data_IF_373666217016
#
_entry.id   IF_373666217016
#
_cell.length_a   1.000
_cell.length_b   1.000
_cell.length_c   1.000
_cell.angle_alpha   90.00
_cell.angle_beta   90.00
_cell.angle_gamma   90.00
#
_symmetry.space_group_name_H-M   'P 1'
#
loop_
_entity.id
_entity.type
_entity.pdbx_description
1 polymer ?
#
# COMPACT_ATOMS: atom_id res chain seq x y z
N UNK A 1 31.50 13.67 -8.52
CA UNK A 1 31.01 14.90 -7.91
C UNK A 1 31.47 15.53 -6.54
N UNK A 2 30.98 16.77 -7.00
CA UNK A 2 31.17 17.39 -5.79
C UNK A 2 30.51 17.92 -4.57
N UNK A 3 30.32 17.73 -3.64
CA UNK A 3 29.31 17.73 -2.43
C UNK A 3 28.44 19.38 -2.76
N UNK A 4 29.25 20.10 -2.40
CA UNK A 4 29.21 21.71 -2.63
C UNK A 4 28.78 22.40 -4.19
N UNK A 5 28.90 21.23 -4.78
CA UNK A 5 28.55 21.76 -6.32
C UNK A 5 27.34 20.78 -6.88
N UNK A 6 26.59 20.12 -6.15
CA UNK A 6 25.67 18.77 -6.76
C UNK A 6 24.44 19.34 -5.52
N UNK A 7 23.13 19.04 -6.31
CA UNK A 7 22.05 19.10 -5.39
C UNK A 7 21.46 17.96 -5.17
N UNK A 8 20.45 17.12 -4.36
CA UNK A 8 19.86 16.23 -4.44
C UNK A 8 19.04 15.20 -5.58
N UNK A 9 18.55 16.60 -6.46
CA UNK A 9 17.85 16.16 -7.37
C UNK A 9 19.16 15.72 -8.89
N UNK A 10 20.16 16.95 -8.47
CA UNK A 10 21.35 16.43 -9.70
C UNK A 10 22.07 14.80 -9.70
N UNK A 11 21.89 14.51 -7.86
CA UNK A 11 22.35 13.43 -7.64
C UNK A 11 21.76 12.26 -8.08
N UNK A 12 20.06 12.75 -7.95
CA UNK A 12 19.19 11.60 -8.27
C UNK A 12 18.85 11.51 -9.83
N UNK A 13 19.52 12.26 -10.51
CA UNK A 13 19.21 12.20 -12.03
C UNK A 13 20.48 11.30 -12.66
N UNK A 14 21.59 11.30 -11.47
CA UNK A 14 23.16 11.01 -12.39
C UNK A 14 22.51 9.45 -11.71
N UNK A 15 21.93 9.31 -11.00
CA UNK A 15 21.61 7.56 -10.28
C UNK A 15 20.37 6.97 -11.17
N UNK A 16 19.58 8.28 -11.38
CA UNK A 16 18.72 6.90 -12.63
C UNK A 16 18.58 7.45 -14.04
N UNK A 17 19.59 7.98 -14.89
CA UNK A 17 20.05 7.81 -16.01
C UNK A 17 19.19 9.05 -16.51
N UNK A 18 17.85 9.77 -15.45
CA UNK A 18 16.69 10.94 -16.41
C UNK A 18 16.76 11.76 -15.20
N UNK A 19 16.07 13.03 -15.85
CA UNK A 19 15.40 13.89 -14.85
C UNK A 19 14.82 12.96 -13.92
N UNK A 20 14.80 13.21 -12.59
CA UNK A 20 13.95 12.70 -11.89
C UNK A 20 12.60 13.45 -11.35
N UNK A 21 11.41 13.74 -10.89
CA UNK A 21 10.27 14.41 -10.77
C UNK A 21 9.90 14.52 -9.48
N UNK A 22 10.49 14.90 -8.81
CA UNK A 22 9.71 15.00 -7.43
C UNK A 22 8.50 15.31 -6.75
N UNK A 23 7.90 16.49 -7.77
CA UNK A 23 6.90 17.22 -7.56
C UNK A 23 5.84 15.84 -8.36
N UNK A 24 5.00 15.44 -7.67
CA UNK A 24 4.36 14.61 -8.54
C UNK A 24 2.87 15.73 -8.78
N UNK A 25 2.51 16.16 -10.42
CA UNK A 25 1.30 15.93 -10.70
C UNK A 25 0.28 15.39 -10.27
N UNK A 26 -0.06 15.97 -9.04
CA UNK A 26 -1.57 15.43 -8.40
C UNK A 26 -2.82 16.06 -8.52
N UNK A 27 -4.10 15.68 -9.32
CA UNK A 27 -5.05 16.59 -9.62
C UNK A 27 -5.73 16.72 -8.18
N UNK A 28 -6.64 17.49 -8.48
CA UNK A 28 -8.04 17.55 -6.95
C UNK A 28 -8.53 16.32 -6.46
N UNK A 29 -7.79 15.77 -5.52
CA UNK A 29 -9.47 14.82 -5.34
C UNK A 29 -10.79 14.97 -5.63
N UNK A 30 -11.58 13.90 -5.75
CA UNK A 30 -12.86 13.74 -6.22
C UNK A 30 -13.68 12.83 -5.11
N UNK A 31 -13.42 12.78 -4.12
CA UNK A 31 -14.06 11.35 -2.75
C UNK A 31 -15.05 11.75 -3.76
N UNK A 32 -15.61 10.06 -3.18
CA UNK A 32 -16.96 9.54 -3.90
C UNK A 32 -17.78 8.58 -2.75
N UNK A 33 -18.12 8.17 -2.82
CA UNK A 33 -18.88 6.99 -1.49
C UNK A 33 -17.95 6.18 -0.76
N UNK A 34 -18.13 5.67 0.56
CA UNK A 34 -17.05 5.35 1.69
C UNK A 34 -16.89 4.31 0.62
N UNK A 35 -15.68 3.41 0.12
CA UNK A 35 -15.12 1.67 0.21
C UNK A 35 -14.85 1.38 1.67
N UNK A 36 -13.63 1.84 2.15
CA UNK A 36 -13.69 0.99 3.54
C UNK A 36 -14.29 1.98 4.63
N UNK A 37 -15.36 1.43 5.51
CA UNK A 37 -15.54 2.28 7.12
C UNK A 37 -15.32 1.14 8.11
N UNK A 38 -14.38 1.95 9.09
CA UNK A 38 -14.16 1.35 10.16
C UNK A 38 -14.90 1.55 11.35
N UNK A 39 -15.45 1.14 12.06
CA UNK A 39 -16.01 1.78 13.33
C UNK A 39 -15.65 1.06 14.51
N UNK A 40 -15.24 1.59 15.15
CA UNK A 40 -15.09 1.03 17.04
C UNK A 40 -14.16 0.21 17.35
N UNK A 41 -13.07 0.10 16.02
CA UNK A 41 -12.56 -1.77 15.78
C UNK A 41 -11.39 -1.19 16.91
N UNK A 42 -11.12 -2.24 18.09
CA UNK A 42 -10.15 -2.77 18.84
C UNK A 42 -9.69 -4.06 18.65
N UNK A 43 -8.40 -3.90 18.24
CA UNK A 43 -7.73 -4.88 18.15
C UNK A 43 -6.29 -5.26 19.14
N UNK A 44 -5.87 -6.34 19.62
CA UNK A 44 -4.85 -7.12 20.21
C UNK A 44 -3.71 -7.08 19.38
N UNK A 45 -2.64 -6.27 20.44
CA UNK A 45 -0.80 -6.66 20.03
C UNK A 45 -0.79 -7.82 20.13
N UNK A 46 0.26 -8.57 19.84
CA UNK A 46 1.02 -9.46 19.97
C UNK A 46 1.42 -9.77 21.35
N UNK A 47 1.52 -8.88 22.17
CA UNK A 47 1.78 -8.44 23.10
C UNK A 47 0.66 -8.46 24.71
N UNK A 48 -0.24 -8.71 23.56
CA UNK A 48 -1.54 -9.17 24.61
C UNK A 48 -2.24 -7.33 24.97
N UNK A 49 -1.74 -6.59 25.10
CA UNK A 49 -2.69 -5.17 24.89
C UNK A 49 -3.49 -4.42 23.85
N UNK A 50 -4.12 -3.59 23.88
CA UNK A 50 -5.04 -3.03 22.66
C UNK A 50 -4.03 -2.34 21.77
N UNK A 51 -3.46 -2.86 20.53
CA UNK A 51 -2.78 -1.78 19.43
C UNK A 51 -3.53 -0.81 18.92
N UNK A 52 -5.01 -1.20 18.81
CA UNK A 52 -5.80 -0.49 18.73
C UNK A 52 -6.69 0.09 19.40
N UNK A 53 -7.45 0.95 19.84
CA UNK A 53 -8.37 1.29 20.43
C UNK A 53 -9.85 2.12 19.69
N UNK A 54 -11.19 1.80 20.10
CA UNK A 54 -12.16 2.65 19.20
C UNK A 54 -11.71 3.17 17.64
N UNK A 55 -10.88 2.03 17.01
CA UNK A 55 -10.48 3.27 15.88
C UNK A 55 -11.20 3.44 14.69
N UNK A 56 -12.09 4.65 14.32
CA UNK A 56 -12.37 4.73 13.34
C UNK A 56 -12.08 5.33 12.51
N UNK A 57 -12.60 4.76 11.12
CA UNK A 57 -11.90 5.69 9.80
C UNK A 57 -12.41 5.50 8.63
N UNK A 58 -12.87 6.30 7.91
CA UNK A 58 -13.37 6.11 6.50
C UNK A 58 -12.51 6.57 5.27
N UNK A 59 -12.48 5.28 4.42
CA UNK A 59 -12.04 5.72 2.78
C UNK A 59 -13.03 5.67 1.50
N UNK A 60 -12.53 6.68 0.62
CA UNK A 60 -13.36 6.91 -0.28
C UNK A 60 -13.02 6.54 -1.55
N UNK A 61 -13.90 6.46 -2.14
CA UNK A 61 -13.53 5.89 -3.49
C UNK A 61 -12.93 7.56 -4.80
N UNK A 62 -11.77 7.27 -5.03
CA UNK A 62 -11.62 8.42 -5.45
C UNK A 62 -10.45 9.24 -4.83
N UNK A 63 -10.18 8.70 -3.59
CA UNK A 63 -9.12 9.28 -2.11
C UNK A 63 -7.50 8.51 -2.20
N UNK A 64 -6.69 9.33 -1.30
CA UNK A 64 -5.81 8.59 -0.55
C UNK A 64 -5.53 8.80 0.76
N UNK A 65 -6.09 8.06 1.56
CA UNK A 65 -6.07 8.28 2.85
C UNK A 65 -4.55 8.13 3.62
N UNK A 66 -3.70 8.46 4.13
CA UNK A 66 -2.67 8.64 4.91
C UNK A 66 -2.66 8.43 6.19
N UNK A 67 -1.92 7.08 6.43
CA UNK A 67 -1.96 6.75 7.89
C UNK A 67 -0.62 7.20 8.86
N UNK A 68 -0.17 8.25 8.68
CA UNK A 68 0.89 8.72 9.59
C UNK A 68 1.03 8.63 11.41
N UNK A 69 1.90 7.93 11.56
CA UNK A 69 2.42 7.71 12.88
C UNK A 69 3.84 6.81 13.24
N UNK A 70 4.22 7.28 14.47
CA UNK A 70 5.39 6.72 15.34
C UNK A 70 5.62 5.07 14.73
N UNK A 71 6.34 3.96 14.42
CA UNK A 71 6.36 2.88 14.48
C UNK A 71 5.77 2.16 15.83
N UNK A 72 5.05 0.90 16.25
CA UNK A 72 4.24 0.83 17.10
C UNK A 72 3.04 1.00 17.68
N UNK A 73 2.55 2.38 17.08
CA UNK A 73 1.25 2.88 16.97
C UNK A 73 0.01 2.27 17.20
N UNK A 74 0.10 1.30 16.18
CA UNK A 74 -1.03 0.48 15.78
C UNK A 74 -1.33 0.17 14.25
N UNK A 75 0.05 1.27 13.68
CA UNK A 75 0.05 0.41 12.07
C UNK A 75 -0.30 -1.04 11.48
N UNK A 76 0.37 -1.95 12.18
CA UNK A 76 0.41 -3.30 12.07
C UNK A 76 -0.97 -3.48 12.30
N UNK A 77 -1.27 -4.01 13.39
CA UNK A 77 -2.47 -4.09 13.54
C UNK A 77 -4.00 -3.64 13.23
N UNK A 78 -4.07 -2.16 12.86
CA UNK A 78 -4.83 -1.84 11.45
C UNK A 78 -4.58 -2.57 10.41
N UNK A 79 -3.57 -3.01 9.70
CA UNK A 79 -3.59 -3.27 8.35
C UNK A 79 -3.63 -5.22 8.47
N UNK A 80 -2.98 -5.74 9.54
CA UNK A 80 -3.45 -7.45 9.78
C UNK A 80 -4.80 -6.98 9.97
N UNK A 81 -6.07 -6.43 11.00
CA UNK A 81 -7.55 -6.74 10.91
C UNK A 81 -8.05 -6.25 9.46
N UNK A 82 -7.73 -5.70 8.64
CA UNK A 82 -8.29 -5.36 7.76
C UNK A 82 -7.86 -6.46 6.77
N UNK A 83 -6.90 -7.01 6.47
CA UNK A 83 -6.50 -8.18 5.81
C UNK A 83 -7.09 -9.33 6.23
N UNK A 84 -7.50 -9.50 7.67
CA UNK A 84 -7.72 -11.02 7.99
C UNK A 84 -6.70 -11.37 8.53
N UNK A 85 -5.34 -10.96 8.68
CA UNK A 85 -3.96 -11.31 9.55
C UNK A 85 -4.71 -11.71 10.56
N UNK A 86 -5.42 -10.81 11.53
CA UNK A 86 -5.41 -10.89 12.81
C UNK A 86 -6.86 -10.49 13.59
N UNK A 87 -6.98 -10.75 14.03
CA UNK A 87 -9.07 -10.74 14.13
C UNK A 87 -8.88 -9.81 15.25
N UNK A 88 -10.07 -8.75 15.20
CA UNK A 88 -10.86 -7.78 15.71
C UNK A 88 -11.45 -8.57 17.02
N UNK A 89 -11.23 -7.63 17.97
CA UNK A 89 -11.97 -7.91 19.51
C UNK A 89 -12.76 -7.35 19.77
N UNK A 90 -13.55 -6.20 18.90
CA UNK A 90 -14.27 -5.38 19.21
C UNK A 90 -14.76 -5.04 17.67
N UNK A 91 -15.97 -3.70 17.26
CA UNK A 91 -15.78 -3.38 15.79
C UNK A 91 -16.11 -4.32 14.82
N UNK A 92 -16.31 -3.46 13.30
CA UNK A 92 -16.49 -3.40 12.57
C UNK A 92 -15.89 -3.01 11.07
N UNK A 93 -15.51 -3.64 10.36
CA UNK A 93 -14.92 -3.68 9.07
C UNK A 93 -15.86 -3.40 7.90
N UNK A 94 -16.12 -3.26 7.41
CA UNK A 94 -17.11 -2.79 6.02
C UNK A 94 -16.33 -2.47 4.69
N UNK A 95 -16.74 -2.97 3.76
CA UNK A 95 -16.28 -2.53 2.07
C UNK A 95 -16.85 -2.93 1.73
N UNK A 96 -17.33 -1.85 0.82
CA UNK A 96 -18.59 -1.58 -0.11
C UNK A 96 -19.66 -2.24 0.63
N UNK A 97 -19.81 -1.50 2.03
CA UNK A 97 -21.24 -1.71 2.86
C UNK A 97 -21.41 -3.31 2.93
N UNK A 98 -19.88 -4.09 3.01
CA UNK A 98 -20.23 -5.34 3.22
C UNK A 98 -19.66 -5.85 4.22
N UNK A 99 -19.69 -6.51 5.39
CA UNK A 99 -19.24 -6.75 6.55
C UNK A 99 -17.98 -8.00 6.22
N UNK A 100 -17.12 -7.28 6.35
CA UNK A 100 -15.57 -8.25 6.10
C UNK A 100 -14.64 -8.49 7.28
N UNK A 101 -15.25 -8.27 8.33
CA UNK A 101 -14.94 -8.27 9.42
C UNK A 101 -14.21 -9.77 10.52
N UNK A 102 -15.36 -10.61 9.90
CA UNK A 102 -15.09 -12.27 10.19
C UNK A 102 -14.89 -13.05 8.82
N UNK A 103 -14.84 -12.89 7.79
CA UNK A 103 -14.36 -13.40 6.33
C UNK A 103 -13.05 -14.16 6.29
N UNK A 104 -12.80 -15.02 5.75
CA UNK A 104 -11.33 -15.34 5.68
C UNK A 104 -10.49 -14.64 4.23
N UNK A 105 -9.30 -14.39 5.08
CA UNK A 105 -8.44 -13.71 3.27
C UNK A 105 -8.64 -14.33 1.97
N UNK A 106 -9.31 -14.99 1.90
CA UNK A 106 -9.68 -15.54 0.39
C UNK A 106 -10.89 -14.44 0.00
N UNK A 107 -11.78 -14.57 0.59
CA UNK A 107 -13.46 -13.84 0.56
C UNK A 107 -13.16 -12.46 0.40
N UNK A 108 -11.86 -11.69 1.67
CA UNK A 108 -11.07 -10.42 0.95
C UNK A 108 -11.06 -9.87 -0.16
N UNK A 109 -9.87 -10.73 -1.10
CA UNK A 109 -9.28 -10.98 -1.38
C UNK A 109 -10.25 -10.78 -2.52
N UNK A 110 -11.08 -11.87 -2.89
CA UNK A 110 -12.43 -11.86 -4.29
C UNK A 110 -13.58 -10.51 -3.90
N UNK A 111 -13.73 -10.23 -2.29
CA UNK A 111 -14.67 -8.67 -2.40
C UNK A 111 -13.92 -6.88 -2.80
N UNK A 112 -12.55 -7.28 -3.76
CA UNK A 112 -11.80 -6.24 -4.02
C UNK A 112 -10.80 -5.41 -3.56
N UNK A 113 -10.45 -6.52 -2.52
CA UNK A 113 -9.38 -5.95 -1.34
C UNK A 113 -8.10 -6.02 -1.87
N UNK A 114 -7.16 -5.20 -2.47
CA UNK A 114 -5.63 -5.21 -2.49
C UNK A 114 -4.57 -4.89 -1.60
N UNK A 115 -3.68 -5.61 -1.26
CA UNK A 115 -2.82 -5.30 -0.84
C UNK A 115 -0.92 -5.53 -0.84
N UNK A 116 -0.24 -4.19 -0.70
CA UNK A 116 1.17 -4.02 -0.38
C UNK A 116 1.69 -3.71 0.81
N UNK A 117 2.45 -5.21 1.02
CA UNK A 117 3.05 -5.32 2.46
C UNK A 117 4.07 -4.35 2.66
N UNK A 118 4.41 -4.15 4.05
CA UNK A 118 5.48 -3.51 4.30
C UNK A 118 7.11 -4.74 3.89
N UNK A 119 6.84 -5.42 4.08
CA UNK A 119 7.84 -6.41 3.66
C UNK A 119 7.64 -7.45 2.72
N UNK A 120 8.29 -7.05 1.85
CA UNK A 120 7.94 -7.77 0.42
C UNK A 120 8.63 -8.73 0.12
N UNK A 121 9.83 -9.22 1.13
CA UNK A 121 10.37 -10.57 0.91
C UNK A 121 9.73 -11.38 1.79
N UNK A 122 9.09 -11.51 3.12
CA UNK A 122 8.37 -12.20 3.87
C UNK A 122 7.13 -12.51 3.44
N UNK A 123 6.07 -11.03 3.21
CA UNK A 123 4.57 -11.11 3.47
C UNK A 123 4.65 -11.38 1.78
N UNK A 124 5.60 -10.41 0.89
CA UNK A 124 4.64 -9.84 -0.61
C UNK A 124 5.19 -11.17 -1.57
N UNK A 125 6.04 -12.08 -1.65
CA UNK A 125 6.21 -12.82 -2.41
C UNK A 125 7.14 -14.23 -1.95
N UNK A 126 7.06 -15.18 -2.73
CA UNK A 126 7.26 -16.18 -2.21
C UNK A 126 9.06 -16.50 -3.25
N UNK A 127 10.25 -16.22 -2.20
CA UNK A 127 11.07 -15.83 -3.20
C UNK A 127 11.60 -17.04 -3.81
N UNK A 128 11.50 -18.29 -3.37
CA UNK A 128 11.64 -19.46 -4.49
C UNK A 128 11.21 -19.86 -5.67
N UNK A 129 9.94 -19.13 -5.40
CA UNK A 129 9.05 -19.41 -7.04
C UNK A 129 9.72 -18.66 -7.83
N UNK A 130 9.30 -18.93 -9.07
CA UNK A 130 9.19 -18.44 -10.53
C UNK A 130 8.06 -16.47 -10.57
N UNK A 131 8.30 -15.52 -11.08
CA UNK A 131 8.16 -14.57 -11.37
C UNK A 131 6.57 -15.06 -11.73
N UNK A 132 6.31 -15.43 -12.42
CA UNK A 132 5.20 -16.03 -13.00
C UNK A 132 4.18 -16.67 -11.93
N UNK A 133 5.02 -17.16 -11.03
CA UNK A 133 3.96 -18.52 -10.19
C UNK A 133 3.52 -17.23 -9.15
N UNK A 134 4.51 -16.14 -8.30
CA UNK A 134 4.46 -14.99 -7.53
C UNK A 134 3.47 -14.00 -8.37
N UNK A 135 3.20 -13.62 -9.98
CA UNK A 135 2.00 -12.70 -10.29
C UNK A 135 0.63 -13.25 -10.44
N UNK A 136 0.55 -14.59 -10.33
CA UNK A 136 -0.58 -15.72 -10.43
C UNK A 136 -1.45 -16.00 -9.03
N UNK A 137 -0.41 -15.88 -7.78
CA UNK A 137 -0.62 -16.72 -6.23
C UNK A 137 -1.91 -16.07 -5.88
N UNK A 138 -2.25 -14.81 -6.34
CA UNK A 138 -3.51 -15.13 -5.29
C UNK A 138 -4.88 -15.25 -6.31
N UNK A 139 -4.41 -16.06 -8.05
CA UNK A 139 -5.63 -16.32 -8.62
C UNK A 139 -5.40 -17.33 -9.24
N UNK A 140 -4.64 -18.53 -8.48
CA UNK A 140 -3.83 -19.24 -9.53
C UNK A 140 -5.22 -20.78 -9.49
N UNK A 141 -6.18 -20.31 -8.80
CA UNK A 141 -6.99 -21.46 -8.85
C UNK A 141 -8.63 -21.18 -9.60
N UNK A 142 -8.21 -20.41 -10.43
CA UNK A 142 -9.45 -19.97 -11.33
C UNK A 142 -9.36 -20.15 -12.59
N UNK A 143 -10.22 -20.13 -13.36
CA UNK A 143 -9.70 -20.15 -14.43
C UNK A 143 -9.47 -18.80 -15.22
N UNK A 144 -8.24 -18.44 -15.91
CA UNK A 144 -7.97 -19.66 -17.05
C UNK A 144 -6.81 -20.46 -16.41
N UNK A 145 -6.54 -19.84 -15.45
CA UNK A 145 -5.06 -20.30 -14.88
C UNK A 145 -5.07 -21.94 -14.05
N UNK A 146 -6.64 -22.32 -13.72
CA UNK A 146 -6.48 -23.52 -13.37
C UNK A 146 -7.98 -24.31 -14.20
N UNK A 147 -7.74 -25.24 -14.54
CA UNK A 147 -8.82 -26.22 -15.17
C UNK A 147 -8.76 -27.61 -14.55
N UNK A 148 -10.12 -28.22 -13.98
CA UNK A 148 -10.15 -29.42 -12.89
C UNK A 148 -8.84 -29.46 -12.20
N UNK A 149 -8.76 -28.87 -11.28
CA UNK A 149 -7.35 -28.77 -10.07
C UNK A 149 -5.92 -29.10 -11.17
N UNK A 150 -5.28 -28.50 -12.33
CA UNK A 150 -4.38 -28.80 -12.85
C UNK A 150 -4.00 -27.42 -13.20
N UNK A 151 -3.09 -26.72 -13.28
CA UNK A 151 -2.48 -25.65 -13.73
C UNK A 151 -2.43 -25.63 -15.19
N UNK A 152 -2.52 -24.43 -15.70
CA UNK A 152 -2.86 -24.07 -16.96
C UNK A 152 -1.59 -23.14 -17.35
N UNK A 153 -0.10 -23.69 -17.23
CA UNK A 153 0.77 -23.21 -17.77
C UNK A 153 1.43 -22.13 -18.55
N UNK A 154 1.30 -22.66 -19.67
CA UNK A 154 0.73 -21.33 -21.10
C UNK A 154 0.04 -20.19 -20.28
N UNK A 155 -1.17 -20.77 -19.96
CA UNK A 155 -2.28 -19.28 -19.72
C UNK A 155 -1.41 -18.20 -18.56
N UNK A 156 -0.71 -19.15 -17.38
CA UNK A 156 -0.05 -18.44 -16.58
C UNK A 156 1.18 -17.75 -17.15
N UNK A 157 2.23 -18.21 -18.13
CA UNK A 157 2.80 -17.46 -18.27
C UNK A 157 2.51 -16.38 -19.51
N UNK A 158 1.66 -16.52 -20.12
CA UNK A 158 0.76 -15.04 -20.82
C UNK A 158 0.57 -14.00 -20.10
N UNK A 159 0.30 -14.45 -19.31
CA UNK A 159 -0.65 -13.41 -17.98
C UNK A 159 0.59 -12.45 -17.15
N UNK A 160 1.53 -13.47 -17.03
CA UNK A 160 2.68 -12.91 -16.56
C UNK A 160 3.49 -11.97 -17.81
N UNK A 161 3.51 -12.31 -18.45
CA UNK A 161 4.28 -11.50 -19.89
C UNK A 161 4.08 -10.11 -20.06
N UNK A 162 2.80 -10.34 -20.54
CA UNK A 162 1.40 -9.22 -19.92
C UNK A 162 2.25 -8.30 -18.78
N UNK A 163 2.22 -8.84 -17.61
CA UNK A 163 2.55 -7.98 -16.35
C UNK A 163 3.87 -7.55 -16.61
N UNK A 164 4.73 -8.36 -16.78
CA UNK A 164 6.08 -7.83 -16.57
C UNK A 164 6.22 -6.91 -17.41
N UNK A 165 5.77 -6.61 -18.99
CA UNK A 165 5.80 -5.29 -19.28
C UNK A 165 4.94 -4.12 -19.25
N UNK A 166 3.71 -4.56 -19.00
CA UNK A 166 3.26 -3.27 -18.95
C UNK A 166 3.55 -2.41 -17.41
N UNK A 167 4.11 -3.38 -16.11
CA UNK A 167 4.78 -2.54 -14.95
C UNK A 167 5.91 -2.72 -15.04
N UNK A 168 6.69 -2.54 -16.61
CA UNK A 168 8.30 -2.27 -16.59
C UNK A 168 8.95 -3.07 -15.15
N UNK A 169 8.90 -4.55 -15.18
CA UNK A 169 9.68 -5.02 -14.07
C UNK A 169 10.48 -6.01 -15.19
N UNK A 170 12.11 -5.77 -14.75
CA UNK A 170 12.97 -6.28 -14.97
C UNK A 170 13.21 -7.34 -14.75
N UNK A 171 13.01 -8.11 -15.66
CA UNK A 171 13.57 -9.99 -14.94
C UNK A 171 14.18 -10.63 -16.74
N UNK A 172 15.41 -11.19 -15.98
CA UNK A 172 16.78 -11.58 -16.95
C UNK A 172 16.00 -12.75 -17.96
N UNK A 173 14.78 -13.51 -17.56
CA UNK A 173 14.61 -14.72 -18.27
C UNK A 173 12.69 -14.62 -18.28
N UNK A 174 12.86 -13.13 -18.49
CA UNK A 174 10.98 -13.51 -18.11
C UNK A 174 10.55 -13.61 -16.96
N UNK A 175 9.32 -14.42 -17.30
CA UNK A 175 8.26 -15.04 -15.99
C UNK A 175 8.90 -15.95 -15.14
N UNK A 176 9.94 -16.95 -15.90
CA UNK A 176 10.43 -17.81 -15.13
C UNK A 176 11.73 -17.49 -14.40
N UNK A 177 11.74 -15.93 -14.32
CA UNK A 177 12.98 -15.22 -13.56
C UNK A 177 12.39 -16.34 -11.80
N UNK A 178 13.51 -16.51 -11.22
CA UNK A 178 13.41 -16.41 -9.62
C UNK A 178 13.11 -15.03 -9.10
N UNK A 179 12.02 -15.28 -8.09
CA UNK A 179 11.59 -13.79 -7.77
C UNK A 179 12.96 -13.07 -6.37
N UNK A 180 13.70 -14.23 -5.70
CA UNK A 180 14.78 -13.95 -5.37
C UNK A 180 15.89 -13.19 -6.07
N UNK A 181 16.34 -13.58 -7.56
CA UNK A 181 17.29 -12.93 -8.09
C UNK A 181 16.66 -11.22 -8.63
N UNK A 182 15.58 -10.87 -8.94
CA UNK A 182 14.77 -9.36 -8.98
C UNK A 182 16.14 -8.61 -7.56
N UNK A 183 15.89 -7.74 -8.22
CA UNK A 183 16.22 -6.03 -7.64
C UNK A 183 15.14 -5.56 -6.28
N UNK A 184 15.59 -5.25 -5.55
CA UNK A 184 14.14 -4.57 -4.67
C UNK A 184 12.94 -3.43 -5.30
N UNK A 185 13.79 -2.87 -6.38
CA UNK A 185 12.60 -1.99 -7.04
C UNK A 185 11.50 -3.16 -8.27
N UNK A 186 12.37 -4.30 -8.55
CA UNK A 186 11.83 -5.05 -9.18
C UNK A 186 10.82 -6.10 -8.75
N UNK A 187 11.33 -6.25 -7.34
CA UNK A 187 10.21 -7.20 -6.31
C UNK A 187 9.32 -6.48 -6.10
N UNK A 188 9.28 -4.67 -6.13
CA UNK A 188 8.17 -4.52 -5.24
C UNK A 188 7.09 -4.11 -6.59
N UNK A 189 8.19 -4.04 -8.05
CA UNK A 189 7.24 -3.55 -9.12
C UNK A 189 6.26 -5.24 -9.18
N UNK A 190 7.02 -5.98 -9.56
CA UNK A 190 5.93 -7.36 -9.33
C UNK A 190 4.96 -7.13 -8.35
N UNK A 191 5.08 -6.94 -7.18
CA UNK A 191 3.88 -7.17 -5.63
C UNK A 191 2.99 -6.35 -6.52
N UNK A 192 3.02 -4.80 -7.30
CA UNK A 192 2.16 -3.94 -7.39
C UNK A 192 1.68 -4.38 -8.56
N UNK A 193 1.92 -4.65 -9.25
CA UNK A 193 1.73 -5.66 -10.75
C UNK A 193 0.43 -6.69 -10.51
N UNK A 194 0.59 -7.55 -9.38
CA UNK A 194 0.03 -8.43 -9.31
C UNK A 194 -0.90 -7.69 -8.33
N UNK A 195 -1.28 -6.78 -7.62
CA UNK A 195 -2.11 -6.05 -6.42
C UNK A 195 -3.09 -5.00 -7.59
N UNK A 196 -2.55 -4.08 -8.33
CA UNK A 196 -3.31 -3.64 -9.10
C UNK A 196 -4.40 -4.17 -10.01
N UNK A 197 -3.24 -5.21 -11.11
CA UNK A 197 -4.18 -5.84 -11.85
C UNK A 197 -5.40 -6.66 -11.48
N UNK A 198 -5.65 -7.13 -9.94
CA UNK A 198 -6.57 -7.50 -9.98
C UNK A 198 -8.15 -6.23 -9.79
N UNK A 199 -7.88 -5.05 -10.08
CA UNK A 199 -8.54 -4.06 -10.02
C UNK A 199 -9.34 -3.88 -8.61
N UNK A 200 -8.33 -3.79 -7.54
CA UNK A 200 -9.13 -3.17 -6.59
C UNK A 200 -9.97 -2.18 -6.04
N UNK A 201 -11.09 -2.08 -5.46
CA UNK A 201 -11.73 -1.25 -5.12
C UNK A 201 -11.19 -0.72 -3.71
N UNK A 202 -10.61 -1.56 -2.73
CA UNK A 202 -9.35 -0.92 -1.85
C UNK A 202 -8.07 -0.89 -2.05
N UNK A 203 -7.26 -0.69 -2.29
CA UNK A 203 -5.81 -0.99 -2.54
C UNK A 203 -5.23 -0.37 -0.87
N UNK A 204 -4.61 -1.23 -0.24
CA UNK A 204 -3.58 -1.00 0.64
C UNK A 204 -2.28 -0.73 0.30
N UNK A 205 -1.90 -0.08 0.62
CA UNK A 205 -0.09 0.23 0.52
C UNK A 205 0.57 0.40 1.50
N UNK A 206 1.89 -0.67 2.04
CA UNK A 206 2.35 -0.55 3.30
C UNK A 206 3.74 -0.30 3.22
N UNK A 207 4.17 0.91 3.50
CA UNK A 207 5.41 1.17 3.33
C UNK A 207 5.94 0.84 2.10
N UNK A 208 5.36 1.13 0.67
CA UNK A 208 5.59 0.61 -0.13
C UNK A 208 6.71 1.13 -1.31
N UNK A 209 7.28 2.22 -0.22
CA UNK A 209 8.82 2.64 -1.42
C UNK A 209 9.76 2.25 -0.41
N UNK A 210 9.78 1.40 0.95
CA UNK A 210 11.02 1.46 1.43
C UNK A 210 12.33 0.59 1.30
N UNK A 211 13.03 1.44 0.80
CA UNK A 211 14.61 0.69 0.74
C UNK A 211 14.27 0.62 -0.44
N UNK A 212 13.95 1.58 -1.37
CA UNK A 212 13.82 1.53 -2.81
C UNK A 212 14.50 2.42 -3.54
N UNK A 213 15.05 2.58 -4.81
CA UNK A 213 15.63 3.63 -5.71
C UNK A 213 14.96 5.02 -5.64
N UNK A 214 15.52 6.00 -6.09
CA UNK A 214 14.68 7.09 -6.59
C UNK A 214 13.28 6.94 -7.84
N UNK A 215 13.89 5.95 -8.52
CA UNK A 215 13.57 5.93 -9.71
C UNK A 215 12.27 4.91 -9.50
N UNK A 216 12.23 3.87 -8.74
CA UNK A 216 11.27 2.96 -8.40
C UNK A 216 10.61 3.50 -7.42
N UNK A 217 10.68 4.53 -5.90
CA UNK A 217 9.77 5.80 -5.80
C UNK A 217 8.95 6.30 -6.25
N UNK A 218 9.23 6.92 -7.46
CA UNK A 218 8.20 8.29 -8.51
C UNK A 218 7.25 6.74 -9.38
N UNK A 219 7.92 5.56 -9.66
CA UNK A 219 7.28 4.84 -9.96
C UNK A 219 5.92 4.41 -9.50
N UNK A 220 6.25 3.47 -8.15
CA UNK A 220 5.24 3.46 -7.03
C UNK A 220 4.22 4.33 -6.86
N UNK A 221 4.39 5.53 -6.54
CA UNK A 221 3.91 7.00 -6.48
C UNK A 221 3.12 6.79 -7.29
N UNK A 222 3.38 7.41 -8.98
CA UNK A 222 2.40 7.57 -9.91
C UNK A 222 1.41 6.47 -9.78
N UNK A 223 1.09 4.73 -9.73
CA UNK A 223 0.68 3.62 -9.76
C UNK A 223 -0.54 3.93 -8.85
N UNK A 224 0.11 4.36 -7.38
CA UNK A 224 -0.96 4.65 -6.48
C UNK A 224 -1.61 5.82 -6.76
N UNK A 225 -1.32 6.55 -6.88
CA UNK A 225 -2.22 7.74 -7.88
C UNK A 225 -2.97 7.93 -9.11
N UNK A 226 -2.51 6.85 -10.12
CA UNK A 226 -3.01 6.59 -10.55
C UNK A 226 -4.73 5.79 -10.38
N UNK A 227 -4.30 4.65 -9.64
CA UNK A 227 -5.23 4.00 -8.70
C UNK A 227 -6.52 5.04 -7.86
N UNK A 228 -6.48 6.01 -7.70
CA UNK A 228 -7.02 6.94 -7.04
C UNK A 228 -7.78 7.74 -8.32
N UNK A 229 -7.34 8.03 -9.34
CA UNK A 229 -7.39 9.06 -10.57
C UNK A 229 -8.63 8.06 -10.66
N UNK A 230 -8.15 6.81 -10.75
CA UNK A 230 -9.55 5.85 -11.53
C UNK A 230 -10.32 5.47 -10.48
N UNK A 231 -10.26 6.15 -9.20
CA UNK A 231 -11.51 6.40 -8.64
C UNK A 231 -11.77 5.11 -7.40
N UNK A 232 -10.78 4.60 -7.57
CA UNK A 232 -10.28 3.53 -6.24
C UNK A 232 -9.66 4.44 -4.68
N UNK A 233 -10.18 3.20 -3.72
CA UNK A 233 -9.40 3.99 -2.71
C UNK A 233 -8.76 3.39 -2.00
N UNK A 234 -7.99 4.45 -1.85
CA UNK A 234 -6.05 3.69 -0.82
C UNK A 234 -6.03 4.13 0.19
N UNK A 235 -5.71 3.20 0.85
CA UNK A 235 -4.82 3.61 2.60
C UNK A 235 -3.73 3.16 2.53
N UNK A 236 -2.90 4.68 2.55
CA UNK A 236 -1.56 4.69 2.23
C UNK A 236 -1.00 4.58 3.79
N UNK A 237 -0.23 3.63 4.45
CA UNK A 237 0.73 3.38 5.85
C UNK A 237 2.03 3.52 5.66
N UNK A 238 2.90 4.76 5.92
CA UNK A 238 3.92 4.89 5.60
C UNK A 238 4.77 6.09 6.84
N UNK A 239 5.77 5.70 7.19
CA UNK A 239 6.57 6.03 8.03
C UNK A 239 7.21 7.14 7.83
N UNK A 240 7.38 7.40 6.05
CA UNK A 240 8.38 8.45 5.74
C UNK A 240 6.91 9.48 5.76
N UNK A 241 7.72 10.78 6.14
CA UNK A 241 6.37 11.56 6.60
C UNK A 241 5.97 12.78 4.96
N UNK A 242 7.15 13.10 4.55
CA UNK A 242 7.18 13.23 3.52
C UNK A 242 5.99 12.46 1.99
N UNK A 243 6.58 10.85 2.09
CA UNK A 243 5.50 10.01 1.24
C UNK A 243 3.83 10.54 1.76
N UNK A 244 3.61 10.56 2.90
CA UNK A 244 2.10 10.87 3.26
C UNK A 244 1.64 11.94 2.82
N UNK A 245 2.63 13.35 2.99
CA UNK A 245 2.40 14.67 2.60
C UNK A 245 2.48 15.08 1.33
N UNK A 246 2.53 13.93 0.90
CA UNK A 246 3.06 14.13 -1.11
C UNK A 246 1.67 13.81 -1.62
N UNK A 247 1.26 12.43 -1.67
CA UNK A 247 0.53 11.46 -1.89
C UNK A 247 -1.28 11.85 -1.39
N UNK A 248 -1.01 11.74 -0.04
CA UNK A 248 -2.66 11.74 0.73
C UNK A 248 -3.21 13.10 0.47
N UNK A 249 -4.38 12.49 0.10
CA UNK A 249 -5.53 13.68 0.38
C UNK A 249 -6.48 14.21 1.60
N UNK A 250 -6.40 13.04 2.52
CA UNK A 250 -6.46 13.62 3.64
C UNK A 250 -5.37 12.47 4.75
N UNK A 251 -5.40 13.08 6.04
CA UNK A 251 -4.24 12.18 6.68
C UNK A 251 -4.88 12.24 8.03
N UNK A 252 -4.65 10.79 8.36
CA UNK A 252 -5.40 9.91 9.77
C UNK A 252 -3.78 10.14 10.55
N UNK A 253 -3.97 10.81 11.84
CA UNK A 253 -2.54 10.59 12.35
C UNK A 253 -2.66 9.48 13.67
N UNK A 254 -1.85 8.82 13.94
CA UNK A 254 -2.09 7.84 14.77
C UNK A 254 -1.15 7.76 16.21
N UNK A 255 -1.68 7.44 17.39
CA UNK A 255 -0.94 8.01 18.58
C UNK A 255 -1.35 6.54 19.35
N UNK A 256 -0.70 6.32 19.84
CA UNK A 256 -1.41 4.62 21.14
C UNK A 256 -2.32 3.95 20.43
N UNK A 257 -2.57 3.85 19.24
CA UNK A 257 -3.56 3.16 18.78
C UNK A 257 -5.07 3.98 18.79
N UNK A 258 -4.85 5.20 18.88
CA UNK A 258 -6.00 6.30 18.75
C UNK A 258 -5.55 7.26 17.67
N UNK A 259 -7.09 7.34 17.02
CA UNK A 259 -6.53 8.68 15.77
C UNK A 259 -6.68 10.10 16.63
N UNK A 260 -5.56 10.48 16.76
CA UNK A 260 -5.35 11.94 17.29
C UNK A 260 -5.76 13.00 16.55
N UNK A 261 -5.59 13.00 15.13
CA UNK A 261 -6.28 13.92 14.74
C UNK A 261 -6.69 13.58 13.22
N UNK A 262 -7.42 13.96 12.38
CA UNK A 262 -7.81 13.64 11.02
C UNK A 262 -7.58 15.24 10.05
N UNK A 263 -6.84 15.10 9.46
CA UNK A 263 -6.52 16.19 8.34
C UNK A 263 -6.65 16.30 7.19
N UNK A 264 -6.59 17.18 6.51
CA UNK A 264 -6.73 17.27 4.99
C UNK A 264 -5.35 17.54 4.52
N UNK A 265 -4.46 17.20 3.63
CA UNK A 265 -3.29 16.80 3.25
C UNK A 265 -2.81 18.38 2.69
N UNK A 266 -3.68 19.23 2.43
CA UNK A 266 -3.17 20.36 1.43
C UNK A 266 -3.32 21.31 2.83
N UNK A 267 -4.08 21.60 3.61
CA UNK A 267 -3.92 22.11 4.74
C UNK A 267 -3.12 21.95 5.98
N UNK A 268 -2.05 20.95 5.51
CA UNK A 268 -1.03 20.37 7.07
C UNK A 268 0.18 20.27 6.43
N UNK A 269 1.28 20.42 7.40
CA UNK A 269 2.35 20.51 7.24
C UNK A 269 3.24 19.84 8.17
N UNK A 270 4.37 19.16 7.86
CA UNK A 270 5.45 18.47 8.77
C UNK A 270 5.41 18.41 10.04
N UNK A 271 5.51 19.81 10.82
CA UNK A 271 5.86 20.04 11.77
C UNK A 271 4.29 19.96 12.51
N UNK A 272 3.01 20.12 12.25
CA UNK A 272 1.79 19.84 12.73
C UNK A 272 1.81 18.48 12.94
N UNK A 273 1.75 17.77 12.00
CA UNK A 273 1.57 16.39 11.53
C UNK A 273 2.92 15.62 12.62
N UNK A 274 3.77 15.72 12.79
CA UNK A 274 5.15 15.57 14.11
C UNK A 274 4.37 16.04 15.28
N UNK A 275 4.01 17.15 15.37
CA UNK A 275 3.55 17.27 16.76
C UNK A 275 2.19 16.49 17.25
N UNK A 276 1.25 16.15 16.48
CA UNK A 276 0.27 15.20 16.61
C UNK A 276 0.71 13.82 16.98
N UNK A 277 1.83 13.36 16.17
CA UNK A 277 2.50 12.09 16.26
C UNK A 277 3.44 11.89 17.67
N UNK A 278 3.48 13.05 18.35
CA UNK A 278 3.93 13.14 19.98
C UNK A 278 2.96 12.97 20.36
N UNK A 279 1.69 13.31 20.00
CA UNK A 279 0.72 13.07 20.84
C UNK A 279 -0.26 14.74 21.69
N UNK A 280 0.10 15.88 20.77
CA UNK A 280 -0.26 16.94 20.69
C UNK A 280 -1.64 17.04 20.16
N UNK A 281 -2.74 17.41 20.69
CA UNK A 281 -4.27 17.05 20.14
C UNK A 281 -4.03 18.47 18.97
N UNK A 282 -4.63 18.72 18.17
CA UNK A 282 -5.05 19.72 17.05
C UNK A 282 -6.00 20.84 17.91
N UNK A 283 -5.67 21.81 18.38
CA UNK A 283 -6.16 23.33 19.37
C UNK A 283 -5.68 23.53 20.78
N UNK A 284 -4.39 22.47 21.17
CA UNK A 284 -4.18 23.01 22.06
C UNK A 284 -2.39 23.66 22.02
N UNK A 285 -2.51 24.30 20.79
CA UNK A 285 -1.26 25.53 20.68
C UNK A 285 -2.07 26.96 21.81
N UNK A 286 -1.08 26.75 23.13
CA UNK A 286 -1.41 28.46 23.82
C UNK A 286 -0.53 29.18 23.14
#
# INVERSE_FOLDING_TARGET
VQVTETSEEELAEMMVGRRVIFDIDKKESQPKEAVLKIENLNVKSNRGFLGLKDFSLEVRAGEIVGVAGVDGNGQTELVEAITGLRKAESGTILLNNSDITNISIRERNGSGLGHIPEDRQKHGLILEYSLEDNLVLKKYYQEPFSRNGLLQREAISQYAMKLIEEFDVRAGQGGETSARSLSGGNQQKAIVAREIEQNPELLIAVQPTRGLDVGAIEYIHKRLIEQRDNGKAVLLISLELDEILRLSDRIAVLNNGEIVGLVQGADTNENEIGLMMAGVKRGNTA
#
